data_IF_547363563084
#
_entry.id   IF_547363563084
#
_cell.length_a   1.000
_cell.length_b   1.000
_cell.length_c   1.000
_cell.angle_alpha   90.00
_cell.angle_beta   90.00
_cell.angle_gamma   90.00
#
_symmetry.space_group_name_H-M   'P 1'
#
loop_
_entity.id
_entity.type
_entity.pdbx_description
1 polymer ?
#
# COMPACT_ATOMS: atom_id res chain seq x y z
N UNK A 1 -49.84 27.03 -57.88
CA UNK A 1 -49.33 26.27 -58.77
C UNK A 1 -50.13 26.68 -59.89
N UNK A 2 -49.79 26.64 -61.12
CA UNK A 2 -50.52 27.42 -62.53
C UNK A 2 -51.15 26.21 -63.24
N UNK A 3 -52.47 26.28 -63.74
CA UNK A 3 -53.17 24.93 -64.15
C UNK A 3 -53.43 25.39 -65.59
N UNK A 4 -53.28 24.30 -66.42
CA UNK A 4 -53.82 24.42 -68.20
C UNK A 4 -55.32 24.24 -67.99
N UNK A 5 -55.69 25.29 -68.48
CA UNK A 5 -57.38 25.18 -68.85
C UNK A 5 -57.68 25.29 -70.05
N UNK A 6 -58.86 25.09 -70.59
CA UNK A 6 -58.94 25.37 -71.62
C UNK A 6 -60.22 25.84 -72.41
N UNK A 7 -60.64 27.11 -73.07
CA UNK A 7 -61.85 27.64 -72.65
C UNK A 7 -62.76 26.71 -74.05
N UNK A 8 -63.83 26.14 -73.38
CA UNK A 8 -65.11 25.25 -74.06
C UNK A 8 -65.24 26.04 -75.42
N UNK A 9 -65.46 27.28 -76.01
CA UNK A 9 -65.94 28.34 -76.52
C UNK A 9 -64.83 27.60 -77.43
N UNK A 10 -63.71 28.52 -77.17
CA UNK A 10 -62.81 28.73 -78.92
C UNK A 10 -61.34 27.43 -78.32
N UNK A 11 -61.18 26.88 -77.53
CA UNK A 11 -60.13 25.64 -77.32
C UNK A 11 -59.22 26.29 -77.46
N UNK A 12 -58.88 27.64 -77.07
CA UNK A 12 -57.40 28.78 -75.79
C UNK A 12 -57.18 27.83 -74.96
N UNK A 13 -55.90 27.20 -75.10
CA UNK A 13 -55.02 26.98 -73.72
C UNK A 13 -54.61 28.44 -72.56
N UNK A 14 -55.23 28.51 -71.73
CA UNK A 14 -54.06 29.44 -70.68
C UNK A 14 -54.10 29.10 -69.21
N UNK A 15 -52.76 28.73 -69.04
CA UNK A 15 -52.14 28.56 -67.89
C UNK A 15 -53.08 29.76 -66.47
N UNK A 16 -53.85 29.58 -65.71
CA UNK A 16 -54.13 29.97 -64.61
C UNK A 16 -53.64 29.71 -63.57
N UNK A 17 -54.10 30.57 -62.35
CA UNK A 17 -52.98 30.50 -61.50
C UNK A 17 -53.78 30.16 -60.24
N UNK A 18 -53.93 29.54 -59.34
CA UNK A 18 -54.93 28.88 -58.14
C UNK A 18 -56.24 29.56 -57.91
N UNK A 19 -55.70 30.50 -57.78
CA UNK A 19 -56.66 32.28 -56.76
C UNK A 19 -57.85 32.56 -57.81
N UNK A 20 -57.39 31.46 -59.36
CA UNK A 20 -58.67 31.92 -60.07
C UNK A 20 -59.61 30.81 -59.81
N UNK A 21 -59.57 29.63 -59.30
CA UNK A 21 -60.39 28.74 -58.75
C UNK A 21 -61.67 29.02 -58.36
N UNK A 22 -62.27 28.15 -59.26
CA UNK A 22 -64.03 28.91 -58.93
C UNK A 22 -64.71 30.32 -59.73
N UNK A 23 -63.62 31.14 -59.93
CA UNK A 23 -64.12 32.00 -60.72
C UNK A 23 -64.66 32.50 -61.89
N UNK A 24 -65.18 33.00 -62.27
CA UNK A 24 -66.15 33.42 -63.91
C UNK A 24 -65.81 35.12 -64.31
N UNK A 25 -65.00 34.37 -65.21
CA UNK A 25 -64.91 35.86 -65.86
C UNK A 25 -64.51 35.80 -67.72
N UNK A 26 -64.16 37.09 -68.33
CA UNK A 26 -63.93 36.66 -70.13
C UNK A 26 -62.60 35.79 -70.57
N UNK A 27 -62.88 34.92 -71.47
CA UNK A 27 -62.20 34.50 -72.11
C UNK A 27 -61.43 35.35 -73.39
N UNK A 28 -59.66 35.66 -72.75
CA UNK A 28 -58.97 37.05 -73.33
C UNK A 28 -58.63 36.46 -74.72
N UNK A 29 -59.43 35.63 -75.59
CA UNK A 29 -58.73 35.16 -77.13
C UNK A 29 -60.56 35.26 -77.67
N UNK A 30 -61.57 34.80 -77.35
CA UNK A 30 -63.01 34.88 -77.91
C UNK A 30 -63.60 35.71 -77.22
N UNK A 31 -63.73 36.77 -76.01
CA UNK A 31 -64.41 37.30 -75.12
C UNK A 31 -65.78 37.22 -74.69
N UNK A 32 -65.99 35.23 -74.41
CA UNK A 32 -66.81 35.20 -73.72
C UNK A 32 -66.53 34.54 -72.46
N UNK A 33 -67.54 34.94 -71.83
CA UNK A 33 -67.76 34.25 -70.37
C UNK A 33 -67.62 33.20 -70.01
N UNK A 34 -66.00 32.44 -69.35
CA UNK A 34 -66.12 31.50 -68.95
C UNK A 34 -65.92 31.09 -67.42
N UNK A 35 -66.18 30.54 -67.00
CA UNK A 35 -65.67 29.88 -65.42
C UNK A 35 -64.98 28.54 -64.82
N UNK A 36 -64.35 28.80 -64.12
CA UNK A 36 -62.69 28.36 -63.83
C UNK A 36 -63.29 27.18 -63.20
N UNK A 37 -62.83 25.62 -63.20
CA UNK A 37 -63.08 24.81 -62.32
C UNK A 37 -62.54 25.05 -60.84
N UNK A 38 -63.48 24.61 -59.95
CA UNK A 38 -62.78 24.35 -58.90
C UNK A 38 -61.72 23.29 -58.89
N UNK A 39 -60.26 23.71 -58.85
CA UNK A 39 -58.75 23.36 -58.70
C UNK A 39 -58.97 22.92 -57.14
N UNK A 40 -58.79 21.96 -57.00
CA UNK A 40 -58.22 21.13 -55.39
C UNK A 40 -57.23 21.05 -55.30
N UNK A 41 -56.73 22.62 -54.13
CA UNK A 41 -55.90 22.72 -53.84
C UNK A 41 -55.08 22.09 -53.09
N UNK A 42 -54.21 21.41 -53.37
CA UNK A 42 -53.53 20.27 -52.60
C UNK A 42 -52.81 20.78 -51.32
N UNK A 43 -54.06 20.80 -50.47
CA UNK A 43 -53.43 21.13 -48.97
C UNK A 43 -52.12 20.37 -48.65
N UNK A 44 -50.98 20.66 -48.92
CA UNK A 44 -49.90 19.85 -48.29
C UNK A 44 -49.82 19.85 -47.08
N UNK A 45 -50.68 18.79 -46.55
CA UNK A 45 -50.49 18.25 -45.17
C UNK A 45 -49.39 18.32 -44.69
N UNK A 46 -48.48 19.16 -44.09
CA UNK A 46 -47.21 19.49 -43.58
C UNK A 46 -47.47 18.51 -42.53
N UNK A 47 -46.63 17.43 -42.53
CA UNK A 47 -46.05 16.55 -41.82
C UNK A 47 -45.35 17.63 -40.81
N UNK A 48 -46.27 17.72 -39.85
CA UNK A 48 -45.14 18.20 -38.12
C UNK A 48 -44.18 17.57 -37.74
N UNK A 49 -42.87 18.00 -38.43
CA UNK A 49 -41.84 17.60 -37.21
C UNK A 49 -42.21 17.31 -35.70
N UNK A 50 -42.08 15.88 -35.62
CA UNK A 50 -42.22 15.74 -34.40
C UNK A 50 -40.93 16.36 -33.69
N UNK A 51 -42.04 17.30 -32.60
CA UNK A 51 -40.92 18.14 -31.80
C UNK A 51 -39.77 17.15 -31.44
N UNK A 52 -38.84 17.00 -31.65
CA UNK A 52 -37.55 15.99 -31.20
C UNK A 52 -37.33 16.73 -29.89
N UNK A 53 -37.92 16.15 -28.48
CA UNK A 53 -37.58 16.68 -27.42
C UNK A 53 -35.50 17.32 -27.19
N UNK A 54 -35.43 18.12 -27.72
CA UNK A 54 -34.03 18.46 -27.24
C UNK A 54 -33.60 18.58 -25.81
N UNK A 55 -34.16 18.87 -25.05
CA UNK A 55 -34.32 18.58 -23.66
C UNK A 55 -33.67 16.90 -23.34
N UNK A 56 -35.14 16.18 -23.72
CA UNK A 56 -34.23 15.04 -23.41
C UNK A 56 -33.17 14.23 -23.66
N UNK A 57 -32.36 14.84 -24.90
CA UNK A 57 -31.09 14.53 -25.84
C UNK A 57 -30.18 15.69 -24.76
N UNK A 58 -30.60 16.72 -24.18
CA UNK A 58 -29.51 17.41 -23.33
C UNK A 58 -29.35 16.71 -22.15
N UNK A 59 -30.47 16.55 -21.39
CA UNK A 59 -30.35 15.49 -19.82
C UNK A 59 -29.52 14.46 -19.88
N UNK A 60 -30.20 13.19 -21.30
CA UNK A 60 -29.06 12.22 -21.23
C UNK A 60 -27.40 12.67 -21.69
N UNK A 61 -26.60 14.12 -22.66
CA UNK A 61 -25.58 13.99 -22.34
C UNK A 61 -25.41 14.49 -21.31
N UNK A 62 -25.73 15.48 -20.31
CA UNK A 62 -25.40 16.77 -19.34
C UNK A 62 -25.29 15.14 -18.28
N UNK A 63 -25.95 14.17 -17.78
CA UNK A 63 -26.06 12.73 -17.44
C UNK A 63 -24.70 11.85 -17.81
N UNK A 64 -24.41 11.95 -19.13
CA UNK A 64 -23.37 10.48 -19.68
C UNK A 64 -22.37 11.22 -19.29
N UNK A 65 -22.21 13.22 -19.18
CA UNK A 65 -20.92 13.74 -18.91
C UNK A 65 -20.45 14.07 -17.25
N UNK A 66 -21.72 14.08 -16.47
CA UNK A 66 -21.41 13.79 -15.33
C UNK A 66 -20.93 12.45 -14.81
N UNK A 67 -21.17 11.35 -15.25
CA UNK A 67 -20.65 10.03 -15.21
C UNK A 67 -19.31 9.64 -15.49
N UNK A 68 -19.34 10.30 -16.60
CA UNK A 68 -17.49 10.48 -17.33
C UNK A 68 -16.66 10.99 -16.31
N UNK A 69 -17.09 12.71 -15.84
CA UNK A 69 -15.91 13.30 -14.92
C UNK A 69 -16.09 12.41 -13.63
N UNK A 70 -17.41 11.40 -13.03
CA UNK A 70 -17.70 11.48 -11.76
C UNK A 70 -16.48 10.05 -12.16
N UNK A 71 -16.38 9.07 -13.22
CA UNK A 71 -15.68 8.16 -13.35
C UNK A 71 -13.97 8.54 -13.35
N UNK A 72 -13.59 9.71 -14.09
CA UNK A 72 -12.73 10.20 -14.03
C UNK A 72 -11.89 10.71 -12.51
N UNK A 73 -12.83 10.93 -11.45
CA UNK A 73 -12.12 11.82 -10.37
C UNK A 73 -12.16 10.51 -9.57
N UNK A 74 -13.10 9.43 -9.33
CA UNK A 74 -12.52 8.19 -9.37
C UNK A 74 -11.43 7.60 -9.71
N UNK A 75 -10.98 7.50 -10.64
CA UNK A 75 -10.03 6.77 -11.00
C UNK A 75 -8.35 7.58 -10.67
N UNK A 76 -8.79 8.95 -10.78
CA UNK A 76 -7.81 10.06 -10.30
C UNK A 76 -7.81 9.39 -8.54
N UNK A 77 -8.52 9.47 -7.72
CA UNK A 77 -8.39 9.43 -6.24
C UNK A 77 -7.80 7.73 -6.60
N UNK A 78 -8.07 6.51 -7.30
CA UNK A 78 -7.56 5.25 -6.83
C UNK A 78 -6.02 5.40 -7.44
N UNK A 79 -6.09 6.25 -8.36
CA UNK A 79 -4.12 6.17 -8.86
C UNK A 79 -3.50 7.26 -7.52
N UNK A 80 -4.13 7.71 -7.05
CA UNK A 80 -3.50 8.36 -6.03
C UNK A 80 -3.07 7.88 -4.93
N UNK A 81 -4.01 7.54 -4.54
CA UNK A 81 -4.45 6.32 -3.35
C UNK A 81 -2.75 5.24 -3.80
N UNK A 82 -2.99 4.87 -4.58
CA UNK A 82 -2.12 3.74 -4.67
C UNK A 82 -0.56 4.41 -4.71
N UNK A 83 -0.11 5.50 -5.04
CA UNK A 83 0.85 6.44 -5.52
C UNK A 83 1.53 6.32 -4.01
N UNK A 84 0.01 7.07 -3.26
CA UNK A 84 0.64 7.73 -2.03
C UNK A 84 1.34 6.19 -1.16
N UNK A 85 0.40 5.30 -1.02
CA UNK A 85 0.44 4.11 -0.02
C UNK A 85 1.88 3.44 -0.70
N UNK A 86 2.29 3.29 -1.99
CA UNK A 86 3.79 2.98 -2.01
C UNK A 86 5.02 3.77 -1.50
N UNK A 87 4.44 4.92 -1.43
CA UNK A 87 5.48 6.29 -0.90
C UNK A 87 5.46 5.83 0.87
N UNK A 88 4.33 5.62 1.24
CA UNK A 88 4.56 5.69 2.92
C UNK A 88 4.81 4.35 3.26
N UNK A 89 4.50 2.78 2.22
CA UNK A 89 5.17 1.67 3.02
C UNK A 89 6.83 1.68 2.35
N UNK A 90 7.22 2.62 1.50
CA UNK A 90 9.07 2.64 1.17
C UNK A 90 9.64 3.34 2.50
N UNK A 91 8.83 4.43 2.86
CA UNK A 91 9.61 5.08 4.44
C UNK A 91 9.61 4.65 5.09
N UNK A 92 8.20 3.45 5.57
CA UNK A 92 8.39 2.50 7.03
C UNK A 92 9.53 1.91 6.80
N UNK A 93 9.75 0.80 5.83
CA UNK A 93 10.68 0.33 5.16
C UNK A 93 12.28 0.54 5.94
N UNK A 94 12.62 2.09 5.44
CA UNK A 94 13.39 2.81 5.07
C UNK A 94 13.85 3.21 6.92
N UNK A 95 12.70 3.91 7.09
CA UNK A 95 12.88 4.14 9.21
C UNK A 95 13.12 2.92 9.66
N UNK A 96 12.59 1.99 9.44
CA UNK A 96 12.62 0.66 10.07
C UNK A 96 13.71 0.01 9.95
N UNK A 97 14.63 -0.44 8.96
CA UNK A 97 16.22 -0.26 8.77
C UNK A 97 16.80 0.53 9.06
N UNK A 98 16.90 1.86 9.52
CA UNK A 98 17.36 2.91 10.20
C UNK A 98 17.34 2.70 11.82
N UNK A 99 16.03 1.94 12.22
CA UNK A 99 15.87 1.69 13.70
C UNK A 99 17.01 -0.04 14.01
N UNK A 100 16.83 -0.71 12.90
CA UNK A 100 17.87 -2.03 13.27
C UNK A 100 19.26 -2.03 12.63
N UNK A 101 19.35 -1.00 12.07
CA UNK A 101 21.24 -0.23 11.89
C UNK A 101 21.25 -0.42 13.19
N UNK A 102 20.67 0.80 13.72
CA UNK A 102 20.66 1.71 15.04
C UNK A 102 21.07 0.73 16.51
N UNK A 103 20.35 -0.33 16.56
CA UNK A 103 20.09 -1.43 17.57
C UNK A 103 21.35 -2.17 17.06
N UNK A 104 21.45 -2.99 16.05
CA UNK A 104 22.79 -3.18 15.47
C UNK A 104 23.93 -3.33 15.73
N UNK A 105 24.21 -1.92 15.59
CA UNK A 105 25.60 -0.73 16.23
C UNK A 105 25.73 -1.28 17.50
N UNK A 106 24.84 -0.30 18.42
CA UNK A 106 24.94 -1.05 19.43
C UNK A 106 24.66 -2.29 20.40
N UNK A 107 23.97 -3.79 19.58
CA UNK A 107 24.92 -4.91 20.25
C UNK A 107 25.94 -5.07 19.60
N UNK A 108 26.65 -4.58 18.61
CA UNK A 108 28.36 -4.94 17.89
C UNK A 108 28.79 -4.13 19.04
N UNK A 109 28.21 -2.37 19.18
CA UNK A 109 29.49 -1.85 20.39
C UNK A 109 29.38 -3.03 21.52
N UNK A 110 28.11 -3.63 22.24
CA UNK A 110 28.39 -4.00 23.44
C UNK A 110 29.19 -5.57 23.02
N UNK A 111 29.43 -6.25 21.90
CA UNK A 111 29.67 -7.69 21.70
C UNK A 111 31.41 -7.28 21.78
N UNK A 112 32.20 -5.74 21.14
CA UNK A 112 33.35 -5.29 20.89
C UNK A 112 33.89 -5.51 22.37
N UNK A 113 33.07 -5.00 23.80
CA UNK A 113 33.67 -5.04 24.79
C UNK A 113 33.61 -6.11 25.54
N UNK A 114 32.67 -7.29 25.38
CA UNK A 114 32.58 -8.54 26.17
C UNK A 114 32.80 -9.40 24.97
N UNK A 115 32.99 -9.56 23.95
CA UNK A 115 33.28 -10.76 23.09
C UNK A 115 32.50 -11.71 22.74
N UNK A 116 30.96 -11.34 23.12
CA UNK A 116 29.71 -12.04 22.65
C UNK A 116 28.26 -10.72 22.98
N UNK A 117 27.38 -11.65 22.08
CA UNK A 117 26.45 -10.46 22.18
C UNK A 117 25.46 -10.68 23.52
N UNK A 118 24.53 -9.64 23.79
CA UNK A 118 24.06 -9.83 25.34
C UNK A 118 23.07 -11.26 25.29
N UNK A 119 22.80 -11.95 26.26
CA UNK A 119 21.92 -12.40 26.66
C UNK A 119 20.64 -12.03 26.15
N UNK A 120 19.28 -13.14 25.32
CA UNK A 120 18.22 -12.46 25.11
C UNK A 120 17.32 -11.77 26.34
N UNK A 121 17.88 -12.20 27.65
CA UNK A 121 17.09 -12.15 28.27
C UNK A 121 18.44 -12.11 29.79
N UNK A 122 17.98 -11.82 31.01
CA UNK A 122 18.53 -11.66 32.50
C UNK A 122 17.18 -12.46 33.25
N UNK A 123 18.00 -13.27 34.33
CA UNK A 123 17.86 -13.89 35.29
C UNK A 123 18.08 -13.43 36.30
N UNK A 124 16.98 -13.65 37.27
CA UNK A 124 17.25 -14.17 39.03
C UNK A 124 17.92 -15.34 39.70
N UNK A 125 18.52 -15.12 40.99
CA UNK A 125 19.06 -16.47 41.32
C UNK A 125 18.32 -17.64 41.26
N UNK A 126 16.73 -16.85 41.09
CA UNK A 126 15.76 -18.50 40.65
C UNK A 126 15.20 -18.88 39.32
N UNK A 127 15.86 -18.29 38.39
CA UNK A 127 15.79 -18.60 37.31
C UNK A 127 14.33 -18.04 36.52
N UNK A 128 14.03 -17.23 37.05
CA UNK A 128 12.52 -16.06 36.63
C UNK A 128 13.49 -14.74 35.52
N UNK A 129 13.06 -14.83 34.53
CA UNK A 129 13.36 -14.00 33.61
C UNK A 129 13.05 -12.32 33.73
N UNK A 130 14.21 -11.55 33.95
CA UNK A 130 14.14 -10.20 34.58
C UNK A 130 13.60 -8.92 33.26
N UNK A 131 14.39 -8.85 32.78
CA UNK A 131 14.68 -7.94 31.46
C UNK A 131 15.49 -8.61 30.13
N UNK A 132 14.91 -7.61 29.31
CA UNK A 132 14.86 -8.00 27.55
C UNK A 132 16.61 -7.54 27.62
N UNK A 133 17.13 -8.25 26.79
CA UNK A 133 18.39 -8.03 26.10
C UNK A 133 18.71 -6.07 25.45
N UNK A 134 17.46 -5.51 25.48
CA UNK A 134 17.19 -4.41 25.38
C UNK A 134 17.67 -3.43 26.20
N UNK A 135 16.95 -3.72 27.08
CA UNK A 135 17.63 -3.37 28.39
C UNK A 135 19.57 -2.92 28.72
N UNK A 136 19.80 -4.49 28.71
CA UNK A 136 21.10 -4.72 28.41
C UNK A 136 22.15 -3.34 27.50
N UNK A 137 21.77 -2.95 26.52
CA UNK A 137 22.26 -2.36 25.54
C UNK A 137 21.68 -0.75 25.74
N UNK A 138 21.12 -0.36 26.34
CA UNK A 138 20.77 1.00 26.74
C UNK A 138 22.14 1.94 26.67
N UNK A 139 23.53 2.10 27.61
CA UNK A 139 24.33 2.39 27.27
C UNK A 139 24.97 2.66 25.77
N UNK A 140 24.77 1.92 25.54
CA UNK A 140 25.56 1.68 24.05
C UNK A 140 24.41 2.27 23.28
N UNK A 141 23.30 2.33 22.96
CA UNK A 141 22.26 3.49 22.67
C UNK A 141 22.28 4.85 23.38
N UNK A 142 23.13 5.21 24.28
CA UNK A 142 22.87 6.85 24.88
C UNK A 142 21.79 6.85 25.79
N UNK A 143 21.49 6.21 26.21
CA UNK A 143 20.22 5.79 27.07
C UNK A 143 21.00 5.57 28.67
N UNK A 144 21.61 6.20 29.04
CA UNK A 144 22.76 5.49 30.93
C UNK A 144 21.75 6.19 31.84
N UNK A 145 20.48 7.21 31.28
CA UNK A 145 20.03 7.57 32.58
C UNK A 145 19.19 6.89 32.66
N UNK A 146 18.22 6.58 31.36
CA UNK A 146 17.00 5.52 31.65
C UNK A 146 17.88 3.98 32.25
N UNK A 147 18.87 3.61 31.83
CA UNK A 147 19.52 2.55 32.07
C UNK A 147 19.41 2.20 33.52
N UNK A 148 19.82 3.62 34.37
CA UNK A 148 19.83 4.00 36.10
C UNK A 148 18.76 4.06 36.64
N UNK A 149 17.85 3.84 36.24
CA UNK A 149 16.40 4.11 36.36
C UNK A 149 15.88 2.68 37.02
N UNK A 150 16.12 1.73 35.69
CA UNK A 150 15.87 0.66 35.72
C UNK A 150 16.29 -0.10 36.97
N UNK A 151 15.19 -0.70 38.00
CA UNK A 151 16.07 -1.54 39.12
C UNK A 151 16.14 -3.07 38.22
N UNK A 152 17.08 -3.58 38.40
CA UNK A 152 17.95 -5.13 37.78
C UNK A 152 17.16 -5.74 38.76
N UNK A 153 16.78 -5.82 39.63
CA UNK A 153 16.52 -7.05 40.53
C UNK A 153 15.02 -7.91 40.75
N UNK A 154 14.28 -6.67 39.93
CA UNK A 154 12.75 -6.55 39.49
C UNK A 154 13.05 -7.39 38.37
N UNK A 155 11.46 -8.05 38.04
CA UNK A 155 10.75 -8.07 36.71
C UNK A 155 10.96 -6.79 36.03
N UNK A 156 10.56 -6.59 34.89
CA UNK A 156 10.32 -5.73 34.28
C UNK A 156 9.16 -5.15 33.84
N UNK A 157 7.97 -5.68 34.41
CA UNK A 157 6.02 -5.53 34.44
C UNK A 157 6.09 -5.27 36.07
N UNK A 158 6.94 -5.21 36.69
CA UNK A 158 6.88 -5.10 38.18
C UNK A 158 7.43 -4.02 38.84
N UNK A 159 7.27 -3.78 40.30
CA UNK A 159 7.24 -2.43 40.82
C UNK A 159 7.33 -1.37 40.12
N UNK A 160 8.46 -0.59 40.69
CA UNK A 160 8.99 0.34 39.71
C UNK A 160 9.46 0.50 38.07
N UNK A 161 10.09 -0.91 37.68
CA UNK A 161 9.86 -0.83 36.27
C UNK A 161 8.23 -0.57 35.67
N UNK A 162 7.67 -1.29 35.64
CA UNK A 162 6.56 -0.78 35.78
C UNK A 162 5.74 0.26 35.36
N UNK A 163 6.41 1.49 35.99
CA UNK A 163 5.87 2.67 35.68
C UNK A 163 6.37 3.39 34.51
N UNK A 164 8.36 3.04 34.22
CA UNK A 164 8.49 3.15 33.11
C UNK A 164 8.29 3.14 31.69
N UNK A 165 7.49 1.63 31.70
CA UNK A 165 6.68 0.98 30.51
C UNK A 165 6.17 2.39 29.58
N UNK A 166 5.53 3.03 30.07
CA UNK A 166 4.59 3.38 29.75
C UNK A 166 5.25 5.51 29.11
N UNK A 167 5.93 5.43 30.01
CA UNK A 167 6.47 7.23 30.29
C UNK A 167 8.27 6.80 29.47
N UNK A 168 8.90 5.57 29.19
CA UNK A 168 9.91 6.17 28.35
C UNK A 168 10.43 4.99 27.37
N UNK A 169 9.71 4.86 26.59
CA UNK A 169 10.35 4.42 25.35
C UNK A 169 10.94 4.61 24.75
N UNK A 170 12.32 4.22 24.68
CA UNK A 170 13.42 4.83 23.48
C UNK A 170 12.95 4.51 21.65
N UNK A 171 13.29 5.69 21.39
CA UNK A 171 12.75 6.12 20.19
C UNK A 171 12.83 4.63 19.10
N UNK A 172 14.25 4.32 19.20
CA UNK A 172 14.78 3.59 18.45
C UNK A 172 14.13 1.89 18.03
N UNK A 173 13.09 1.67 19.50
CA UNK A 173 12.42 0.20 19.79
C UNK A 173 11.09 0.59 19.17
N UNK A 174 10.89 1.69 18.83
CA UNK A 174 9.23 2.28 17.95
C UNK A 174 9.50 1.86 16.63
N UNK A 175 8.53 1.04 16.08
CA UNK A 175 8.31 1.03 14.59
C UNK A 175 7.68 2.11 14.13
N UNK A 176 8.00 2.75 12.70
CA UNK A 176 7.26 3.76 12.28
C UNK A 176 6.00 4.10 12.15
N UNK A 177 5.17 2.87 11.84
CA UNK A 177 4.09 2.63 12.21
C UNK A 177 3.19 2.35 13.89
N UNK A 178 4.00 2.72 14.57
CA UNK A 178 3.92 2.01 16.02
C UNK A 178 3.32 3.28 16.91
N UNK A 179 2.73 4.54 16.44
CA UNK A 179 1.79 5.61 17.14
C UNK A 179 0.33 5.31 17.45
N UNK A 180 0.31 3.66 17.31
CA UNK A 180 -1.03 3.21 17.70
C UNK A 180 -1.09 2.05 18.70
N UNK A 181 0.49 1.43 18.76
CA UNK A 181 1.00 0.01 18.95
C UNK A 181 1.69 0.15 20.76
N UNK A 182 1.36 1.22 21.05
CA UNK A 182 1.91 1.05 22.75
C UNK A 182 3.08 1.22 22.91
N UNK A 183 3.79 0.77 23.74
CA UNK A 183 4.98 0.26 24.25
C UNK A 183 5.97 -0.80 23.96
N UNK A 184 5.01 -1.72 23.12
CA UNK A 184 5.91 -2.82 22.82
C UNK A 184 6.91 -2.59 21.20
N UNK A 185 7.45 -3.48 20.65
CA UNK A 185 8.37 -3.48 19.86
C UNK A 185 8.29 -4.90 19.29
N UNK A 186 8.44 -4.64 17.72
CA UNK A 186 8.48 -5.82 16.67
C UNK A 186 10.32 -6.04 16.42
N UNK A 187 11.25 -5.53 16.95
CA UNK A 187 12.28 -6.21 16.52
C UNK A 187 12.85 -7.01 17.81
N UNK A 188 13.43 -8.08 17.19
CA UNK A 188 13.49 -9.32 17.75
C UNK A 188 15.13 -9.96 17.68
N UNK A 189 15.48 -10.92 18.04
CA UNK A 189 16.26 -11.32 18.16
C UNK A 189 16.06 -12.75 17.62
N UNK A 190 16.51 -13.88 16.83
CA UNK A 190 15.93 -15.30 16.22
C UNK A 190 16.80 -16.12 17.10
N UNK A 191 16.27 -16.64 18.25
CA UNK A 191 17.00 -17.72 19.56
C UNK A 191 16.32 -19.17 18.78
N UNK A 192 17.48 -20.51 19.51
CA UNK A 192 17.43 -21.50 19.57
C UNK A 192 18.47 -21.61 18.98
N UNK A 193 18.42 -23.31 18.20
CA UNK A 193 19.86 -23.96 18.56
C UNK A 193 19.91 -23.66 17.04
N UNK A 194 21.55 -23.84 16.60
CA UNK A 194 21.91 -22.97 14.95
C UNK A 194 21.74 -21.98 15.22
N UNK A 195 21.74 -20.81 15.47
CA UNK A 195 21.44 -18.97 15.61
C UNK A 195 22.27 -18.52 16.66
N UNK A 196 22.74 -17.43 16.60
CA UNK A 196 23.28 -16.15 17.43
C UNK A 196 23.22 -16.64 19.17
N UNK A 197 22.06 -17.35 19.21
CA UNK A 197 21.38 -17.55 20.38
C UNK A 197 20.97 -18.40 20.63
N UNK A 198 22.15 -19.55 21.07
CA UNK A 198 21.47 -21.07 21.02
C UNK A 198 21.28 -20.45 23.00
N UNK A 199 20.59 -21.84 23.19
CA UNK A 199 20.52 -21.92 24.84
C UNK A 199 21.96 -22.47 25.67
N UNK A 200 23.03 -22.82 24.77
CA UNK A 200 24.20 -22.66 25.76
C UNK A 200 24.90 -21.67 25.78
N UNK A 201 24.07 -19.95 25.22
CA UNK A 201 24.86 -19.15 25.46
C UNK A 201 25.03 -18.25 23.99
N UNK A 202 25.20 -17.06 24.16
CA UNK A 202 25.03 -15.84 22.97
C UNK A 202 26.60 -16.12 21.74
N UNK A 203 26.63 -16.14 20.68
CA UNK A 203 27.68 -16.17 20.59
C UNK A 203 27.87 -14.59 19.72
N UNK A 204 29.34 -14.17 19.65
CA UNK A 204 29.93 -13.34 19.18
C UNK A 204 30.49 -12.88 18.01
N UNK A 205 30.50 -12.12 17.26
CA UNK A 205 30.79 -11.51 15.85
C UNK A 205 31.95 -12.67 15.39
N UNK A 206 33.01 -12.55 15.84
CA UNK A 206 34.13 -13.58 15.99
C UNK A 206 33.72 -14.69 15.35
N UNK A 207 32.59 -15.65 16.27
CA UNK A 207 32.18 -16.85 16.09
C UNK A 207 31.56 -17.08 14.68
N UNK A 208 31.02 -15.97 13.80
CA UNK A 208 30.84 -16.09 12.53
C UNK A 208 31.53 -16.61 11.42
N UNK A 209 31.23 -17.59 10.91
CA UNK A 209 31.83 -18.22 9.89
C UNK A 209 31.52 -18.17 8.48
N UNK A 210 30.08 -18.23 8.33
CA UNK A 210 29.45 -18.00 6.93
C UNK A 210 29.61 -16.37 6.61
N UNK A 211 29.95 -15.63 7.24
CA UNK A 211 29.77 -14.17 6.49
C UNK A 211 28.62 -13.28 7.37
N UNK A 212 29.65 -11.65 8.00
CA UNK A 212 28.72 -11.42 9.20
C UNK A 212 28.25 -9.95 8.23
N UNK A 213 28.13 -10.20 6.73
CA UNK A 213 27.91 -9.53 5.74
C UNK A 213 26.21 -10.54 5.56
N UNK A 214 26.06 -11.68 6.00
CA UNK A 214 25.07 -12.57 5.32
C UNK A 214 24.23 -12.59 6.60
N UNK A 215 24.95 -13.25 7.51
CA UNK A 215 23.86 -13.63 9.09
C UNK A 215 23.23 -12.10 9.46
N UNK A 216 22.06 -13.09 9.25
CA UNK A 216 20.97 -11.79 10.24
C UNK A 216 21.14 -11.68 11.97
N UNK A 217 21.55 -10.46 12.28
CA UNK A 217 21.54 -10.68 14.02
C UNK A 217 20.34 -10.27 14.52
N UNK A 218 18.94 -9.28 13.83
CA UNK A 218 18.19 -9.10 14.52
C UNK A 218 17.28 -8.69 12.94
N UNK A 219 15.72 -8.79 13.44
CA UNK A 219 14.71 -8.83 12.47
C UNK A 219 13.46 -8.34 12.34
N UNK A 220 12.73 -7.49 12.11
CA UNK A 220 11.34 -7.47 12.37
C UNK A 220 10.14 -8.82 12.58
N UNK A 221 9.64 -8.92 13.50
CA UNK A 221 8.54 -9.72 13.83
C UNK A 221 7.37 -9.46 13.27
N UNK A 222 6.16 -10.39 13.13
CA UNK A 222 4.55 -9.81 13.38
C UNK A 222 4.34 -9.53 14.08
N UNK A 223 3.13 -8.47 13.90
CA UNK A 223 2.52 -7.37 14.91
C UNK A 223 1.90 -8.52 15.97
N UNK A 224 1.65 -9.61 15.90
CA UNK A 224 1.15 -10.71 16.80
C UNK A 224 2.30 -11.31 17.74
N UNK A 225 3.72 -11.00 17.15
CA UNK A 225 4.88 -11.14 18.13
C UNK A 225 4.97 -10.10 18.92
N UNK A 226 4.10 -9.15 18.58
CA UNK A 226 4.98 -7.37 18.85
C UNK A 226 4.93 -7.61 21.11
N UNK A 227 6.08 -7.39 21.37
CA UNK A 227 6.09 -7.64 23.24
C UNK A 227 4.40 -6.51 23.65
N UNK A 228 4.08 -6.74 24.37
CA UNK A 228 3.83 -6.39 25.61
C UNK A 228 4.66 -4.85 26.17
N UNK A 229 5.63 -4.98 26.22
CA UNK A 229 6.93 -3.60 26.14
C UNK A 229 8.16 -4.21 25.38
N UNK A 230 8.69 -3.01 25.65
CA UNK A 230 10.55 -3.16 24.73
C UNK A 230 11.21 -3.85 26.11
N UNK A 231 10.65 -3.82 27.30
CA UNK A 231 11.48 -4.58 28.41
C UNK A 231 11.34 -5.99 28.43
N UNK A 232 9.79 -6.63 28.16
CA UNK A 232 9.69 -7.81 28.12
C UNK A 232 10.88 -8.45 27.27
N UNK A 233 11.49 -9.51 27.84
CA UNK A 233 12.21 -10.72 27.81
C UNK A 233 11.68 -11.94 26.32
N UNK A 234 10.80 -11.28 25.45
CA UNK A 234 10.45 -11.98 24.70
C UNK A 234 11.19 -11.68 23.01
N UNK A 235 11.98 -12.96 22.34
CA UNK A 235 12.03 -12.75 20.80
C UNK A 235 11.24 -14.13 20.43
N UNK A 236 12.03 -14.00 18.90
CA UNK A 236 11.76 -15.20 18.24
C UNK A 236 12.27 -16.03 18.01
N UNK A 237 11.69 -17.52 18.46
CA UNK A 237 12.52 -18.45 18.71
C UNK A 237 11.99 -19.45 17.03
N UNK A 238 13.68 -20.29 16.45
CA UNK A 238 13.46 -20.50 15.50
C UNK A 238 13.05 -21.74 14.66
N UNK A 239 12.50 -22.53 15.91
CA UNK A 239 11.44 -23.40 15.27
C UNK A 239 10.24 -23.17 15.45
N UNK A 240 9.84 -22.06 15.54
CA UNK A 240 8.88 -21.42 15.29
C UNK A 240 8.21 -20.67 13.48
N UNK A 241 9.54 -20.40 13.80
CA UNK A 241 9.76 -19.58 12.17
C UNK A 241 9.67 -20.24 11.37
N UNK A 242 10.29 -21.23 11.02
CA UNK A 242 10.10 -22.31 10.06
C UNK A 242 11.36 -21.83 8.86
N UNK A 243 11.89 -20.76 8.83
CA UNK A 243 11.93 -20.01 7.79
C UNK A 243 11.45 -18.89 6.54
N UNK A 244 10.16 -19.05 7.33
CA UNK A 244 8.83 -18.42 6.54
C UNK A 244 8.70 -17.00 6.72
N UNK A 245 8.52 -16.45 5.86
CA UNK A 245 8.41 -14.58 5.83
C UNK A 245 7.19 -14.51 5.92
N UNK A 246 6.46 -14.17 6.85
CA UNK A 246 4.37 -13.92 6.95
C UNK A 246 4.08 -15.06 7.10
N UNK A 247 4.61 -15.85 7.83
CA UNK A 247 3.79 -17.18 7.74
C UNK A 247 2.44 -16.31 8.36
N UNK A 248 0.95 -17.77 7.46
CA UNK A 248 -0.04 -17.65 7.49
C UNK A 248 -0.83 -17.70 9.25
N UNK A 249 0.24 -18.35 9.82
CA UNK A 249 0.13 -18.84 11.16
C UNK A 249 0.97 -18.82 12.39
N UNK A 250 1.26 -19.05 13.31
CA UNK A 250 2.27 -18.71 14.51
C UNK A 250 3.21 -17.30 14.68
N UNK A 251 4.24 -17.76 15.22
CA UNK A 251 5.41 -16.74 15.60
C UNK A 251 6.22 -16.69 14.26
N UNK A 252 6.44 -15.54 13.09
CA UNK A 252 7.29 -15.40 12.44
C UNK A 252 8.00 -14.27 11.93
N UNK A 253 8.69 -14.71 11.15
CA UNK A 253 9.59 -13.12 10.48
C UNK A 253 8.41 -12.18 9.86
N UNK A 254 8.31 -10.91 10.14
CA UNK A 254 7.85 -9.88 8.53
C UNK A 254 6.45 -9.67 9.42
N UNK A 255 6.03 -8.75 8.66
CA UNK A 255 4.50 -8.68 9.14
C UNK A 255 4.08 -7.08 9.80
N UNK A 256 5.36 -6.82 10.35
CA UNK A 256 5.37 -5.00 10.66
C UNK A 256 5.31 -4.47 9.63
N UNK A 257 5.85 -5.10 8.36
CA UNK A 257 6.07 -4.43 6.82
C UNK A 257 5.95 -4.79 5.85
N UNK A 258 4.75 -4.41 4.95
CA UNK A 258 4.16 -4.84 4.14
C UNK A 258 4.98 -5.86 2.99
N UNK A 259 5.25 -6.89 2.65
CA UNK A 259 5.42 -7.42 1.56
C UNK A 259 6.92 -8.05 1.91
N UNK A 260 6.98 -8.13 3.38
CA UNK A 260 8.50 -8.52 3.32
C UNK A 260 8.37 -8.86 4.79
N UNK A 261 10.33 -8.30 5.15
CA UNK A 261 10.89 -8.43 6.52
C UNK A 261 11.94 -7.54 6.54
N UNK A 262 12.23 -6.33 7.24
CA UNK A 262 13.56 -5.75 7.50
C UNK A 262 13.94 -6.42 8.74
N UNK A 263 15.39 -6.30 8.16
CA UNK A 263 16.65 -7.37 8.79
C UNK A 263 17.89 -6.11 9.23
N UNK A 264 18.25 -6.67 10.20
CA UNK A 264 20.20 -6.48 9.95
C UNK A 264 21.06 -6.98 10.51
N UNK A 265 21.91 -7.09 9.49
CA UNK A 265 23.51 -8.01 9.82
C UNK A 265 24.22 -8.65 11.20
N UNK A 266 25.22 -9.38 11.51
CA UNK A 266 26.13 -9.04 12.11
C UNK A 266 27.15 -7.91 11.89
N UNK A 267 27.31 -7.46 10.68
CA UNK A 267 27.98 -6.37 10.32
C UNK A 267 27.64 -5.01 10.70
N UNK A 268 26.01 -5.12 11.02
CA UNK A 268 25.35 -4.20 10.90
C UNK A 268 24.57 -3.39 9.75
N UNK A 269 24.56 -3.72 8.80
CA UNK A 269 23.78 -3.13 7.42
C UNK A 269 22.60 -4.28 7.46
N UNK A 270 21.63 -3.03 7.25
CA UNK A 270 20.33 -3.37 7.37
C UNK A 270 19.63 -3.47 5.87
N UNK A 271 18.85 -4.74 5.55
CA UNK A 271 18.29 -4.77 4.39
C UNK A 271 16.62 -5.27 4.51
N UNK A 272 15.88 -5.26 3.62
CA UNK A 272 14.40 -5.51 3.15
C UNK A 272 14.47 -6.76 2.78
N UNK A 273 14.28 -8.29 3.43
CA UNK A 273 13.83 -9.66 2.44
C UNK A 273 12.29 -9.45 1.73
N UNK A 274 12.29 -9.62 1.05
CA UNK A 274 10.85 -10.07 -0.02
C UNK A 274 10.04 -10.94 0.13
N UNK A 275 8.79 -11.24 0.85
CA UNK A 275 7.63 -12.85 0.90
C UNK A 275 8.08 -13.89 0.56
N UNK A 276 8.66 -13.70 -1.02
CA UNK A 276 9.32 -14.85 -2.12
C UNK A 276 10.67 -15.02 -1.81
N UNK A 277 11.22 -14.63 -0.97
CA UNK A 277 12.56 -15.35 -0.29
C UNK A 277 12.19 -16.30 0.16
N UNK A 278 13.34 -17.57 -0.78
CA UNK A 278 12.83 -18.51 -0.24
C UNK A 278 13.36 -19.16 1.63
N UNK A 279 12.39 -20.37 1.85
CA UNK A 279 13.23 -20.30 3.22
C UNK A 279 13.96 -20.65 3.80
N UNK A 280 14.80 -21.89 2.80
CA UNK A 280 16.48 -22.14 2.91
C UNK A 280 17.06 -20.89 2.77
N UNK A 281 16.76 -19.85 1.76
CA UNK A 281 17.78 -18.77 1.96
C UNK A 281 17.67 -18.04 3.53
N UNK A 282 16.29 -17.92 3.83
CA UNK A 282 16.29 -17.13 4.87
C UNK A 282 16.69 -18.14 6.38
N UNK A 283 16.68 -19.30 6.12
CA UNK A 283 17.15 -20.24 7.50
C UNK A 283 18.81 -19.93 7.35
N UNK A 284 19.74 -19.60 5.85
CA UNK A 284 21.05 -19.76 5.89
C UNK A 284 21.25 -18.46 6.26
N UNK A 285 20.22 -17.76 5.90
CA UNK A 285 20.67 -16.30 6.33
C UNK A 285 20.54 -16.15 8.32
N UNK A 286 20.04 -16.79 9.08
CA UNK A 286 20.00 -16.68 10.42
C UNK A 286 21.23 -17.75 10.95
N UNK A 287 21.70 -18.76 10.27
CA UNK A 287 22.53 -19.39 11.07
C UNK A 287 23.89 -19.03 10.60
N UNK A 288 24.81 -18.50 11.70
CA UNK A 288 26.07 -18.27 11.80
C UNK A 288 27.54 -19.36 11.41
N UNK A 289 27.15 -20.28 11.13
CA UNK A 289 28.25 -21.63 11.03
C UNK A 289 27.23 -22.96 10.18
N UNK A 290 26.46 -22.67 9.18
CA UNK A 290 25.65 -23.58 8.48
C UNK A 290 26.51 -23.71 7.32
N UNK A 291 27.05 -23.04 6.68
CA UNK A 291 28.05 -23.30 5.63
C UNK A 291 27.18 -23.48 4.16
N UNK A 292 25.73 -23.51 3.98
CA UNK A 292 25.36 -22.84 2.94
C UNK A 292 25.67 -21.96 1.97
N UNK A 293 25.58 -22.28 0.50
CA UNK A 293 26.11 -21.54 -0.03
C UNK A 293 25.28 -20.62 -0.64
N UNK A 294 25.70 -19.29 0.13
CA UNK A 294 24.23 -18.39 -0.79
C UNK A 294 25.44 -17.29 -1.82
N UNK A 295 24.57 -16.75 -2.31
CA UNK A 295 25.86 -16.10 -3.35
C UNK A 295 25.96 -14.50 -2.69
N UNK A 296 26.79 -13.83 -3.17
CA UNK A 296 27.60 -12.90 -2.52
C UNK A 296 26.29 -11.06 -2.92
N UNK A 297 25.56 -11.63 -3.63
CA UNK A 297 24.37 -10.77 -4.26
C UNK A 297 23.12 -10.93 -3.53
N UNK A 298 22.84 -12.33 -3.00
CA UNK A 298 21.67 -12.50 -2.17
C UNK A 298 21.51 -11.60 -1.04
N UNK A 299 21.71 -10.43 -0.54
CA UNK A 299 21.28 -9.44 0.05
C UNK A 299 20.94 -8.31 -0.90
N UNK A 300 21.57 -8.12 -2.13
CA UNK A 300 22.05 -6.61 -2.83
C UNK A 300 20.78 -6.77 -4.10
N UNK A 301 20.23 -7.89 -4.37
CA UNK A 301 19.31 -8.18 -5.25
C UNK A 301 18.16 -7.21 -5.17
N UNK A 302 17.95 -6.14 -3.95
CA UNK A 302 16.66 -5.97 -3.33
C UNK A 302 17.47 -4.56 -2.90
N UNK A 303 18.57 -4.14 -2.51
CA UNK A 303 18.94 -2.69 -1.94
C UNK A 303 18.63 -1.90 -3.60
N UNK A 304 18.98 -2.44 -4.73
CA UNK A 304 18.80 -1.54 -6.34
C UNK A 304 17.09 -1.35 -6.70
N UNK A 305 16.29 -1.78 -5.94
CA UNK A 305 14.27 -1.49 -5.84
C UNK A 305 13.86 0.04 -5.09
N UNK A 306 14.95 0.47 -4.62
CA UNK A 306 14.75 1.95 -4.12
C UNK A 306 14.19 2.60 -5.41
N UNK A 307 12.88 3.07 -5.77
CA UNK A 307 12.52 4.07 -6.34
C UNK A 307 13.79 5.60 -6.13
#
# INVERSE_FOLDING_TARGET
MTFLFTCPHCQSQTEVEDEYSGRTGDCVVCGREITMPEFAGSRRMGNRPGKRNKSAIWFVAAGLALLLIGAGLIAAVQVGSRTAKKIRTGRQRLSSIKNLEKIALALNAYAADHGVYPAPYTVDAAGRKLHSWRVTILPYLGEDGLYNQIDKDVPWNEGENQMLLYSQTPAVYRHPESSSWGTGTVYHLVTGAGTLFPSTGPLGPRQVTDGATKTILLAEGQMNTMTESWMEPYDLDIGSVGGLINPPSGNGLGGATDGGVCVATVEGSGYFLPDTTPPLTVQALITPTGGEPLSDDVLDEWASTQP
#
